data_IF_506606349859
#
_entry.id   IF_506606349859
#
_cell.length_a   1.000
_cell.length_b   1.000
_cell.length_c   1.000
_cell.angle_alpha   90.00
_cell.angle_beta   90.00
_cell.angle_gamma   90.00
#
_symmetry.space_group_name_H-M   'P 1'
#
loop_
_entity.id
_entity.type
_entity.pdbx_description
1 polymer ?
#
# COMPACT_ATOMS: atom_id res chain seq x y z
N UNK A 1 -16.79 -2.44 -1.67
CA UNK A 1 -15.85 -1.62 -2.65
C UNK A 1 -15.06 -0.30 -1.95
N UNK A 2 -14.28 -0.42 -1.09
CA UNK A 2 -13.54 0.75 -0.36
C UNK A 2 -13.35 2.03 -1.57
N UNK A 3 -13.79 3.61 -1.06
CA UNK A 3 -13.23 4.86 -1.72
C UNK A 3 -11.65 4.49 -1.37
N UNK A 4 -10.90 5.11 -2.24
CA UNK A 4 -9.77 5.29 -2.02
C UNK A 4 -8.90 6.73 -2.60
N UNK A 5 -7.57 6.41 -1.85
CA UNK A 5 -6.52 7.75 -2.33
C UNK A 5 -5.03 7.09 -2.29
N UNK A 6 -4.67 7.38 -3.54
CA UNK A 6 -3.10 7.70 -3.19
C UNK A 6 -2.59 9.18 -3.24
N UNK A 7 -1.63 8.73 -2.12
CA UNK A 7 -0.76 10.04 -2.38
C UNK A 7 0.36 10.99 -2.95
N UNK A 8 0.39 11.79 -3.07
CA UNK A 8 1.51 12.36 -4.43
C UNK A 8 2.75 11.68 -4.49
N UNK A 9 2.94 11.45 -3.43
CA UNK A 9 4.59 10.78 -3.27
C UNK A 9 4.49 9.40 -3.92
N UNK A 10 3.51 8.43 -3.35
CA UNK A 10 3.19 7.60 -4.10
C UNK A 10 2.65 7.23 -5.11
N UNK A 11 2.20 8.12 -6.10
CA UNK A 11 1.96 8.73 -7.49
C UNK A 11 3.09 8.81 -8.05
N UNK A 12 4.06 9.48 -7.53
CA UNK A 12 5.22 9.79 -8.18
C UNK A 12 6.19 8.69 -8.18
N UNK A 13 6.27 7.44 -7.31
CA UNK A 13 7.14 6.32 -7.32
C UNK A 13 6.24 5.45 -7.72
N UNK A 14 5.14 5.24 -8.02
CA UNK A 14 3.93 4.46 -9.20
C UNK A 14 4.44 4.55 -10.34
N UNK A 15 4.56 6.45 -11.22
CA UNK A 15 4.56 6.72 -12.62
C UNK A 15 6.60 6.39 -12.73
N UNK A 16 7.32 6.20 -11.78
CA UNK A 16 8.47 6.03 -11.76
C UNK A 16 8.72 4.68 -12.35
N UNK A 17 8.31 3.61 -11.40
CA UNK A 17 8.18 2.44 -11.46
C UNK A 17 7.55 1.66 -12.80
N UNK A 18 6.29 2.15 -13.10
CA UNK A 18 5.78 2.28 -15.09
C UNK A 18 6.74 2.10 -15.48
N UNK A 19 7.76 3.14 -15.92
CA UNK A 19 8.81 3.51 -16.81
C UNK A 19 9.72 2.55 -16.68
N UNK A 20 10.01 1.86 -15.14
CA UNK A 20 11.68 1.04 -14.93
C UNK A 20 10.73 -0.18 -15.17
N UNK A 21 10.14 -0.68 -14.49
CA UNK A 21 9.43 -2.68 -14.50
C UNK A 21 8.06 -1.93 -14.01
N UNK A 22 7.37 -2.45 -15.34
CA UNK A 22 6.06 -2.42 -15.99
C UNK A 22 5.44 -4.04 -15.05
N UNK A 23 5.86 -4.76 -14.86
CA UNK A 23 5.72 -6.26 -14.53
C UNK A 23 5.33 -5.77 -12.85
N UNK A 24 6.32 -5.30 -12.15
CA UNK A 24 6.03 -4.48 -10.93
C UNK A 24 4.89 -3.46 -10.99
N UNK A 25 4.87 -2.79 -11.50
CA UNK A 25 3.65 -1.56 -11.57
C UNK A 25 2.17 -2.65 -11.42
N UNK A 26 2.23 -3.27 -12.85
CA UNK A 26 0.70 -4.12 -12.66
C UNK A 26 0.85 -4.74 -11.44
N UNK A 27 1.60 -5.36 -10.93
CA UNK A 27 1.58 -6.14 -9.64
C UNK A 27 1.52 -5.33 -8.27
N UNK A 28 1.44 -4.03 -8.18
CA UNK A 28 1.24 -2.97 -7.21
C UNK A 28 -0.17 -2.59 -7.67
N UNK A 29 -0.72 -2.29 -8.93
CA UNK A 29 -2.06 -1.81 -9.16
C UNK A 29 -3.17 -3.00 -8.92
N UNK A 30 -3.11 -4.18 -9.09
CA UNK A 30 -3.17 -5.25 -8.89
C UNK A 30 -3.81 -5.47 -7.23
N UNK A 31 -2.52 -5.37 -6.69
CA UNK A 31 -2.71 -5.15 -5.11
C UNK A 31 -3.75 -3.95 -4.62
N UNK A 32 -3.58 -3.19 -5.04
CA UNK A 32 -4.43 -1.59 -4.60
C UNK A 32 -5.90 -2.21 -5.02
N UNK A 33 -5.84 -3.29 -6.58
CA UNK A 33 -7.70 -3.36 -6.50
C UNK A 33 -8.16 -4.49 -5.70
N UNK A 34 -7.21 -5.31 -5.11
CA UNK A 34 -7.51 -6.75 -4.26
C UNK A 34 -8.10 -5.92 -2.93
N UNK A 35 -7.17 -4.96 -2.35
CA UNK A 35 -7.52 -4.06 -1.52
C UNK A 35 -8.50 -3.73 -1.29
N UNK A 36 -9.06 -2.44 -1.81
CA UNK A 36 -9.94 -2.16 -2.20
C UNK A 36 -11.27 -2.88 -2.16
N UNK A 37 -11.10 -4.11 -2.82
CA UNK A 37 -12.50 -4.73 -2.60
C UNK A 37 -12.51 -5.98 -2.07
N UNK A 38 -11.58 -5.97 -0.86
CA UNK A 38 -11.21 -6.72 0.21
C UNK A 38 -12.81 -6.52 1.24
N UNK A 39 -13.25 -7.62 1.65
CA UNK A 39 -14.62 -7.70 2.69
C UNK A 39 -14.53 -6.95 3.95
N UNK A 40 -13.02 -7.34 4.91
CA UNK A 40 -12.61 -6.64 5.64
C UNK A 40 -10.84 -6.20 5.39
N UNK A 41 -10.96 -5.23 5.11
CA UNK A 41 -9.60 -4.25 4.90
C UNK A 41 -8.42 -4.07 6.84
N UNK A 42 -9.32 -4.88 8.08
CA UNK A 42 -8.72 -4.21 9.09
C UNK A 42 -7.65 -5.72 9.29
N UNK A 43 -7.90 -6.60 8.63
CA UNK A 43 -6.87 -8.16 8.68
C UNK A 43 -5.56 -8.04 8.53
N UNK A 44 -4.96 -6.83 7.57
CA UNK A 44 -3.93 -6.60 7.08
C UNK A 44 -2.98 -6.30 8.27
N UNK A 45 -1.64 -6.45 8.11
CA UNK A 45 -0.58 -7.21 9.17
C UNK A 45 -0.51 -5.16 9.30
N UNK A 46 -0.09 -4.74 10.75
CA UNK A 46 0.22 -3.34 11.18
C UNK A 46 1.81 -3.13 10.66
N UNK A 47 1.96 -2.03 10.34
CA UNK A 47 3.65 -1.94 9.98
C UNK A 47 4.96 -2.15 10.59
N UNK A 48 4.28 -1.71 12.38
CA UNK A 48 5.06 -1.95 13.33
C UNK A 48 4.38 -1.71 14.36
N UNK A 49 4.65 -2.78 15.69
CA UNK A 49 3.99 -2.73 16.97
C UNK A 49 3.48 -1.85 17.99
N UNK A 50 3.81 -0.75 17.48
CA UNK A 50 3.18 0.75 17.91
C UNK A 50 1.88 1.67 16.80
N UNK A 51 1.95 1.82 15.59
CA UNK A 51 1.66 2.00 14.06
C UNK A 51 0.58 1.61 13.98
N UNK A 52 -0.52 1.42 14.63
CA UNK A 52 -1.72 0.45 14.74
C UNK A 52 -2.92 0.87 13.63
N UNK A 53 -2.90 2.31 12.81
CA UNK A 53 -3.09 3.20 11.98
C UNK A 53 -2.54 2.57 10.52
N UNK A 54 -1.46 2.09 10.32
CA UNK A 54 -0.80 1.57 9.28
C UNK A 54 -0.58 0.55 8.64
N UNK A 55 -1.35 -0.52 7.97
CA UNK A 55 -1.05 -1.34 6.93
C UNK A 55 -0.47 -1.54 6.36
N UNK A 56 0.28 -2.72 6.14
CA UNK A 56 1.14 -3.46 5.15
C UNK A 56 1.19 -4.63 4.36
N UNK A 57 1.59 -4.47 3.05
CA UNK A 57 1.23 -5.79 2.28
C UNK A 57 2.50 -5.92 1.54
N UNK A 58 3.10 -7.20 1.36
CA UNK A 58 4.02 -7.23 0.26
C UNK A 58 3.84 -7.55 -0.67
N UNK A 59 4.35 -7.20 -1.74
CA UNK A 59 4.32 -7.35 -3.72
C UNK A 59 6.02 -7.63 -3.97
N UNK A 60 6.34 -9.26 -3.83
CA UNK A 60 7.00 -9.56 -3.77
C UNK A 60 8.33 -8.35 -2.75
N UNK A 61 9.86 -8.35 -3.36
CA UNK A 61 10.36 -7.99 -1.89
C UNK A 61 10.02 -6.53 -1.52
N UNK A 62 8.67 -5.70 -2.23
CA UNK A 62 8.27 -4.56 -1.76
C UNK A 62 7.42 -4.47 -1.01
N UNK A 63 7.08 -3.94 -0.46
CA UNK A 63 5.93 -3.27 0.78
C UNK A 63 5.15 -2.33 0.56
N UNK A 64 3.79 -2.66 0.11
CA UNK A 64 2.49 -1.36 0.09
C UNK A 64 2.56 -1.35 1.44
N UNK A 65 2.06 0.37 1.78
CA UNK A 65 1.50 0.54 3.11
C UNK A 65 0.65 1.34 2.66
N UNK A 66 -0.62 1.65 3.52
CA UNK A 66 -1.53 2.20 3.16
C UNK A 66 -2.52 2.13 4.72
N UNK A 67 -3.43 2.91 5.13
CA UNK A 67 -3.72 3.08 6.19
C UNK A 67 -5.67 3.21 5.86
N UNK A 68 -6.25 2.50 6.62
CA UNK A 68 -7.77 2.34 6.58
C UNK A 68 -8.25 3.75 7.74
N UNK A 69 -9.34 4.75 7.00
CA UNK A 69 -9.50 5.44 7.75
C UNK A 69 -11.14 5.13 7.98
N UNK A 70 -11.81 4.71 8.85
CA UNK A 70 -13.00 3.93 8.98
C UNK A 70 -14.06 4.75 9.52
N UNK A 71 -14.26 6.17 9.55
CA UNK A 71 -15.02 7.32 9.41
C UNK A 71 -15.44 7.80 7.75
N UNK A 72 -14.80 7.49 7.01
CA UNK A 72 -14.90 7.78 5.95
C UNK A 72 -15.18 6.47 4.92
N UNK A 73 -14.97 5.26 5.56
CA UNK A 73 -15.00 4.06 4.52
C UNK A 73 -13.52 4.24 3.20
N UNK A 74 -12.41 4.94 3.84
CA UNK A 74 -11.99 4.73 2.82
C UNK A 74 -10.26 4.69 2.92
N UNK A 75 -9.88 4.14 2.02
CA UNK A 75 -7.97 3.75 2.07
C UNK A 75 -7.38 4.22 1.53
N UNK A 76 -6.34 5.07 2.12
CA UNK A 76 -5.43 5.98 2.08
C UNK A 76 -3.99 4.98 1.58
N UNK A 77 -3.94 5.13 -0.05
CA UNK A 77 -2.45 3.85 0.15
C UNK A 77 -1.13 5.27 -0.04
N UNK A 78 -0.06 4.95 0.94
CA UNK A 78 0.94 5.77 1.48
C UNK A 78 2.13 5.90 0.73
N UNK A 79 2.72 4.78 0.63
CA UNK A 79 3.84 4.22 0.33
C UNK A 79 3.98 2.85 0.06
N UNK A 80 5.72 3.09 -1.03
CA UNK A 80 6.00 1.61 -1.52
C UNK A 80 7.46 1.39 -1.81
N UNK A 81 7.88 0.67 -1.25
CA UNK A 81 9.76 0.62 -1.28
C UNK A 81 9.61 -0.65 -0.97
N UNK A 82 11.24 -1.19 -0.81
CA UNK A 82 11.72 -2.64 -0.80
C UNK A 82 12.01 -2.96 1.02
N UNK A 83 11.55 -4.13 1.09
CA UNK A 83 11.27 -4.42 2.49
C UNK A 83 12.56 -4.27 3.25
N UNK A 84 13.56 -4.35 3.06
CA UNK A 84 15.24 -3.89 3.40
C UNK A 84 15.01 -2.55 4.38
N UNK A 85 14.28 -1.72 3.79
CA UNK A 85 14.54 -0.17 4.54
C UNK A 85 13.57 -0.32 5.32
N UNK A 86 12.32 -1.02 6.09
CA UNK A 86 11.39 -0.81 6.53
C UNK A 86 12.24 -1.35 8.20
N UNK A 87 13.03 -2.23 8.12
CA UNK A 87 13.50 -3.16 9.49
C UNK A 87 14.47 -2.23 9.86
N UNK A 88 15.56 -1.36 9.63
CA UNK A 88 16.54 -0.44 9.65
C UNK A 88 15.97 0.78 10.64
N UNK A 89 15.31 0.48 11.70
CA UNK A 89 14.98 1.63 12.12
C UNK A 89 14.63 1.14 13.74
#
# INVERSE_FOLDING_TARGET
>A
MYTYEIVPSLQDILKKLSKKDKQLYERVLKKIEEIINDADVEHYKNLRYGLKDKKRVHVGHFVLIFSFVQEENKIKFLDFDHHDQVYLG
#
